data_IF_700655512378
#
_entry.id   IF_700655512378
#
_cell.length_a   1.000
_cell.length_b   1.000
_cell.length_c   1.000
_cell.angle_alpha   90.00
_cell.angle_beta   90.00
_cell.angle_gamma   90.00
#
_symmetry.space_group_name_H-M   'P 1'
#
loop_
_entity.id
_entity.type
_entity.pdbx_description
1 polymer ?
#
# COMPACT_ATOMS: atom_id res chain seq x y z
N UNK A 1 2.66 44.97 18.04
CA UNK A 1 2.94 44.21 18.89
C UNK A 1 1.84 43.62 18.68
N UNK A 2 1.54 42.80 17.97
CA UNK A 2 0.09 41.67 18.13
C UNK A 2 0.33 41.42 20.19
N UNK A 3 -0.47 42.09 20.84
CA UNK A 3 -1.37 41.54 21.69
C UNK A 3 -1.59 40.06 22.06
N UNK A 4 -1.01 39.17 22.85
CA UNK A 4 -1.49 37.99 22.63
C UNK A 4 -2.80 37.71 23.72
N UNK A 5 -3.73 37.44 23.30
CA UNK A 5 -4.78 37.32 23.80
C UNK A 5 -5.07 36.21 24.60
N UNK A 6 -4.81 37.15 26.34
CA UNK A 6 -4.26 35.82 27.02
C UNK A 6 -5.99 35.13 27.24
N UNK A 7 -5.34 34.15 26.94
CA UNK A 7 -5.98 33.09 26.84
C UNK A 7 -6.68 32.35 28.52
N UNK A 8 -7.71 32.93 28.37
CA UNK A 8 -8.14 32.95 29.88
C UNK A 8 -7.82 31.00 30.11
N UNK A 9 -7.62 30.92 31.33
CA UNK A 9 -6.61 29.50 31.26
C UNK A 9 -8.13 29.08 32.34
N UNK A 10 -9.37 29.15 31.47
CA UNK A 10 -10.35 28.12 32.53
C UNK A 10 -10.53 27.14 32.13
N UNK A 11 -11.36 26.39 33.04
CA UNK A 11 -11.65 24.75 33.37
C UNK A 11 -12.69 24.51 32.22
N UNK A 12 -12.90 25.53 31.25
CA UNK A 12 -13.69 24.94 29.80
C UNK A 12 -12.66 24.86 28.74
N UNK A 13 -12.03 26.17 28.89
CA UNK A 13 -10.82 25.96 27.67
C UNK A 13 -9.76 24.80 27.71
N UNK A 14 -9.32 24.32 29.06
CA UNK A 14 -8.98 23.16 29.59
C UNK A 14 -9.17 21.74 28.77
N UNK A 15 -10.44 21.85 29.58
CA UNK A 15 -11.34 20.35 28.67
C UNK A 15 -11.29 20.89 27.26
N UNK A 16 -11.58 21.72 26.22
CA UNK A 16 -11.78 21.34 24.97
C UNK A 16 -10.50 21.18 24.30
N UNK A 17 -8.75 21.93 25.00
CA UNK A 17 -8.12 21.31 24.36
C UNK A 17 -7.56 19.86 24.92
N UNK A 18 -7.69 19.39 25.98
CA UNK A 18 -7.87 17.95 26.34
C UNK A 18 -8.94 16.98 25.18
N UNK A 19 -10.33 17.48 25.02
CA UNK A 19 -10.74 17.05 23.92
C UNK A 19 -10.20 16.44 22.72
N UNK A 20 -9.79 18.13 22.10
CA UNK A 20 -9.43 18.16 20.69
C UNK A 20 -8.46 17.09 20.45
N UNK A 21 -7.18 17.10 21.91
CA UNK A 21 -6.29 16.26 21.61
C UNK A 21 -6.18 14.72 21.40
N UNK A 22 -7.85 14.12 22.48
CA UNK A 22 -7.94 13.03 22.16
C UNK A 22 -8.67 12.70 20.57
N UNK A 23 -9.30 13.38 20.23
CA UNK A 23 -9.61 13.35 19.00
C UNK A 23 -8.85 13.26 18.08
N UNK A 24 -7.75 13.98 17.92
CA UNK A 24 -6.03 13.99 17.18
C UNK A 24 -5.73 12.86 17.28
N UNK A 25 -5.42 12.03 18.37
CA UNK A 25 -4.77 10.65 18.93
C UNK A 25 -5.91 9.90 18.02
N UNK A 26 -7.02 9.86 18.05
CA UNK A 26 -8.04 8.73 17.79
C UNK A 26 -7.50 9.12 15.93
N UNK A 27 -7.98 10.28 15.69
CA UNK A 27 -7.89 10.46 14.31
C UNK A 27 -6.23 9.62 13.35
N UNK A 28 -5.27 9.92 14.47
CA UNK A 28 -4.05 9.44 14.19
C UNK A 28 -3.86 8.05 14.28
N UNK A 29 -4.44 7.52 15.28
CA UNK A 29 -4.99 5.95 15.27
C UNK A 29 -5.34 5.35 13.52
N UNK A 30 -6.36 5.76 13.66
CA UNK A 30 -7.20 5.64 12.19
C UNK A 30 -6.68 5.65 10.95
N UNK A 31 -6.09 7.16 10.90
CA UNK A 31 -5.19 6.90 10.00
C UNK A 31 -3.69 6.15 9.56
N UNK A 32 -3.20 5.69 10.74
CA UNK A 32 -2.20 4.68 10.93
C UNK A 32 -2.34 3.46 10.03
N UNK A 33 -3.74 2.99 11.13
CA UNK A 33 -4.57 1.73 10.57
C UNK A 33 -4.78 2.07 8.93
N UNK A 34 -5.36 2.99 8.38
CA UNK A 34 -5.73 3.05 7.48
C UNK A 34 -3.96 2.70 6.35
N UNK A 35 -3.48 3.64 6.88
CA UNK A 35 -1.92 3.59 5.76
C UNK A 35 -1.61 2.27 6.12
N UNK A 36 -1.69 1.87 7.01
CA UNK A 36 -0.62 0.11 7.05
C UNK A 36 -1.25 -1.42 6.91
N UNK A 37 -2.60 -1.10 7.27
CA UNK A 37 -3.37 -2.27 7.09
C UNK A 37 -3.79 -3.09 6.13
N UNK A 38 -4.56 -2.64 5.18
CA UNK A 38 -4.92 -3.33 3.91
C UNK A 38 -4.06 -3.01 2.13
N UNK A 39 -4.49 -1.88 1.88
CA UNK A 39 -3.64 -1.77 0.47
C UNK A 39 -2.47 -2.00 0.11
N UNK A 40 -1.38 -1.60 0.63
CA UNK A 40 -0.26 -1.94 0.10
C UNK A 40 0.54 -3.28 0.57
N UNK A 41 0.09 -3.88 1.69
CA UNK A 41 0.55 -5.03 1.82
C UNK A 41 0.01 -6.69 1.03
N UNK A 42 -1.46 -6.57 0.94
CA UNK A 42 -2.25 -7.03 -0.20
C UNK A 42 -1.83 -6.88 -1.61
N UNK A 43 -1.61 -5.47 -2.26
CA UNK A 43 -1.23 -5.34 -2.89
C UNK A 43 0.51 -5.94 -3.49
N UNK A 44 1.50 -5.75 -2.40
CA UNK A 44 2.58 -6.75 -2.53
C UNK A 44 2.16 -7.95 -1.81
N UNK A 45 1.53 -8.63 -1.38
CA UNK A 45 1.31 -10.48 -1.45
C UNK A 45 0.89 -10.36 -3.34
N UNK A 46 -0.18 -9.80 -3.55
CA UNK A 46 -0.76 -10.19 -4.87
C UNK A 46 0.33 -9.85 -6.29
N UNK A 47 1.41 -9.27 -6.06
CA UNK A 47 2.36 -8.89 -7.03
C UNK A 47 3.45 -10.22 -6.22
N UNK A 48 3.38 -10.79 -5.45
CA UNK A 48 4.59 -12.03 -4.90
C UNK A 48 3.43 -13.07 -5.47
N UNK A 49 2.37 -13.40 -5.53
CA UNK A 49 1.89 -14.45 -6.10
C UNK A 49 1.74 -14.43 -7.41
N UNK A 50 1.75 -13.42 -8.22
CA UNK A 50 2.04 -13.46 -9.60
C UNK A 50 2.86 -13.82 -10.24
N UNK A 51 4.27 -13.39 -9.95
CA UNK A 51 5.45 -13.74 -9.85
C UNK A 51 5.53 -15.47 -9.88
N UNK A 52 5.42 -15.69 -8.13
CA UNK A 52 5.03 -17.00 -7.99
C UNK A 52 4.53 -18.19 -8.93
N UNK A 53 3.56 -17.89 -9.35
CA UNK A 53 2.92 -18.37 -10.28
C UNK A 53 3.09 -18.46 -11.71
N UNK A 54 3.83 -17.31 -11.95
CA UNK A 54 4.80 -17.36 -13.06
C UNK A 54 5.97 -18.59 -13.21
N UNK A 55 6.09 -18.24 -12.41
CA UNK A 55 7.50 -18.89 -12.05
C UNK A 55 7.37 -20.46 -11.97
N UNK A 56 6.57 -21.08 -11.43
CA UNK A 56 5.78 -22.30 -11.39
C UNK A 56 5.33 -22.86 -12.29
N UNK A 57 4.51 -22.00 -13.13
CA UNK A 57 4.22 -22.58 -14.88
C UNK A 57 5.38 -22.38 -15.59
N UNK A 58 6.54 -21.64 -15.33
CA UNK A 58 7.78 -21.92 -16.10
C UNK A 58 8.45 -23.29 -16.27
N UNK A 59 8.44 -23.66 -14.78
CA UNK A 59 9.24 -24.45 -14.39
C UNK A 59 8.16 -26.03 -14.78
N UNK A 60 7.12 -25.99 -14.82
CA UNK A 60 5.87 -26.64 -15.37
C UNK A 60 5.75 -26.93 -16.85
N UNK A 61 5.70 -25.59 -17.73
CA UNK A 61 6.18 -25.89 -18.99
C UNK A 61 7.37 -26.26 -19.45
N UNK A 62 8.66 -26.40 -18.70
CA UNK A 62 9.78 -26.48 -19.48
C UNK A 62 10.18 -27.82 -19.43
N UNK A 63 9.58 -28.90 -19.10
CA UNK A 63 9.63 -30.19 -19.19
C UNK A 63 10.51 -30.80 -20.75
N UNK A 64 11.64 -31.61 -20.18
CA UNK A 64 11.98 -31.95 -21.75
C UNK A 64 11.06 -33.80 -21.82
N UNK A 65 10.67 -34.28 -20.89
CA UNK A 65 9.91 -35.26 -21.45
C UNK A 65 9.06 -35.37 -22.13
N UNK A 66 8.37 -34.74 -22.83
CA UNK A 66 7.64 -34.61 -23.70
C UNK A 66 7.97 -33.89 -24.80
N UNK A 67 8.61 -33.97 -26.41
CA UNK A 67 8.89 -33.04 -26.80
C UNK A 67 7.73 -32.26 -27.77
N UNK A 68 7.12 -33.25 -27.92
CA UNK A 68 5.77 -33.32 -28.25
C UNK A 68 4.64 -32.00 -28.01
N UNK A 69 4.53 -32.43 -26.85
CA UNK A 69 3.62 -31.82 -26.01
C UNK A 69 3.99 -30.20 -25.19
N UNK A 70 5.45 -30.48 -25.18
CA UNK A 70 5.85 -29.28 -25.15
C UNK A 70 6.27 -27.93 -26.28
N UNK A 71 6.14 -28.48 -27.56
CA UNK A 71 6.11 -28.09 -28.59
C UNK A 71 4.78 -27.46 -28.94
N UNK A 72 3.68 -28.04 -28.73
CA UNK A 72 2.14 -27.52 -28.58
C UNK A 72 1.57 -26.65 -27.46
N UNK A 73 1.99 -27.05 -26.36
CA UNK A 73 1.61 -26.10 -24.75
C UNK A 73 2.55 -24.90 -24.67
N UNK A 74 3.80 -25.43 -24.84
CA UNK A 74 4.81 -24.05 -24.41
C UNK A 74 4.48 -22.68 -25.08
N UNK A 75 3.66 -22.28 -26.27
CA UNK A 75 3.61 -20.71 -27.18
C UNK A 75 2.37 -20.69 -25.94
N UNK A 76 1.33 -21.69 -25.24
CA UNK A 76 0.12 -21.07 -24.73
C UNK A 76 0.96 -20.85 -23.10
N UNK A 77 1.49 -21.53 -22.68
CA UNK A 77 2.10 -21.40 -21.51
C UNK A 77 2.85 -20.09 -21.25
N UNK A 78 3.80 -19.99 -22.49
CA UNK A 78 4.60 -18.71 -22.35
C UNK A 78 3.72 -17.22 -22.45
N UNK A 79 2.66 -17.51 -22.81
CA UNK A 79 1.84 -15.99 -22.93
C UNK A 79 1.19 -16.06 -21.90
N UNK A 80 0.77 -17.12 -20.89
CA UNK A 80 0.34 -16.79 -19.81
C UNK A 80 1.32 -16.75 -18.72
N UNK A 81 2.70 -16.64 -18.66
CA UNK A 81 3.90 -16.46 -18.16
C UNK A 81 4.20 -15.47 -18.56
N UNK A 82 4.10 -14.66 -19.25
CA UNK A 82 4.51 -13.13 -19.74
C UNK A 82 2.99 -12.27 -19.10
N UNK A 83 1.82 -12.79 -19.30
CA UNK A 83 1.28 -12.32 -18.90
C UNK A 83 0.51 -11.44 -17.14
N UNK A 84 0.89 -12.76 -16.59
CA UNK A 84 1.15 -12.82 -15.17
C UNK A 84 2.26 -11.69 -14.60
N UNK A 85 3.74 -12.09 -15.72
CA UNK A 85 4.73 -11.27 -15.27
C UNK A 85 4.37 -9.30 -15.09
N UNK A 86 3.45 -9.44 -16.35
CA UNK A 86 2.85 -7.84 -16.63
C UNK A 86 1.80 -7.50 -15.85
N UNK A 87 1.04 -8.33 -15.43
CA UNK A 87 0.37 -7.91 -14.06
C UNK A 87 0.87 -7.74 -12.69
N UNK A 88 1.52 -8.59 -12.51
CA UNK A 88 2.81 -8.19 -11.32
C UNK A 88 3.16 -6.85 -11.44
N UNK A 89 4.01 -6.22 -12.80
CA UNK A 89 4.79 -5.25 -12.99
C UNK A 89 3.46 -3.96 -12.82
N UNK A 90 2.27 -4.02 -13.03
CA UNK A 90 0.82 -3.05 -12.90
C UNK A 90 0.94 -3.37 -11.27
N UNK A 91 0.83 -4.67 -10.85
CA UNK A 91 0.57 -4.50 -8.90
C UNK A 91 1.70 -3.74 -8.55
N UNK A 92 2.92 -3.55 -9.08
CA UNK A 92 3.76 -2.82 -8.37
C UNK A 92 4.47 -1.24 -8.78
N UNK A 93 3.51 -1.10 -9.92
CA UNK A 93 3.48 0.35 -10.17
C UNK A 93 2.45 1.08 -9.26
N UNK A 94 1.13 0.30 -9.04
CA UNK A 94 0.08 0.88 -7.79
C UNK A 94 0.63 0.85 -6.46
N UNK A 95 1.70 -0.20 -6.17
CA UNK A 95 2.22 0.00 -4.69
C UNK A 95 3.57 1.45 -4.94
N UNK A 96 3.75 1.04 -5.47
CA UNK A 96 4.69 2.58 -5.90
C UNK A 96 3.74 4.27 -5.81
N UNK A 97 2.54 3.95 -6.50
CA UNK A 97 2.20 5.20 -6.47
C UNK A 97 1.39 5.57 -5.10
N UNK A 98 0.90 4.50 -4.32
CA UNK A 98 0.56 4.78 -3.17
C UNK A 98 1.61 4.64 -2.47
N UNK A 99 2.37 4.03 -2.47
CA UNK A 99 3.54 4.32 -1.40
C UNK A 99 3.93 5.55 -1.71
N UNK A 100 3.77 6.77 -2.62
CA UNK A 100 4.17 8.33 -2.94
C UNK A 100 3.41 9.49 -2.75
N UNK A 101 1.75 8.97 -2.79
CA UNK A 101 0.78 9.58 -2.53
C UNK A 101 0.18 9.84 -0.60
N UNK A 102 0.97 8.11 -0.01
CA UNK A 102 0.77 7.92 0.92
C UNK A 102 1.51 9.07 2.40
N UNK A 103 2.97 9.71 2.19
CA UNK A 103 3.46 10.32 2.37
C UNK A 103 3.61 11.82 2.39
N UNK A 104 3.04 12.18 1.07
CA UNK A 104 2.22 13.53 1.03
C UNK A 104 1.23 13.52 1.95
N UNK A 105 0.15 12.89 2.40
CA UNK A 105 -0.98 13.03 3.12
C UNK A 105 -0.16 13.24 4.49
N UNK A 106 0.23 12.16 5.16
CA UNK A 106 1.51 11.90 6.41
C UNK A 106 1.76 13.56 6.23
N UNK A 107 2.39 13.93 5.49
CA UNK A 107 3.36 15.47 5.94
C UNK A 107 2.12 16.56 6.49
N UNK A 108 1.14 16.66 5.52
CA UNK A 108 -0.08 17.05 5.86
C UNK A 108 -0.46 16.85 7.05
N UNK A 109 -1.29 15.82 8.08
CA UNK A 109 -1.43 15.55 8.78
C UNK A 109 0.03 15.55 9.74
N UNK A 110 1.32 16.03 9.59
CA UNK A 110 2.17 16.13 10.89
C UNK A 110 2.56 18.00 10.88
N UNK A 111 2.26 17.99 9.60
CA UNK A 111 2.51 19.96 9.56
C UNK A 111 1.14 21.11 10.37
N UNK A 112 0.29 20.09 10.26
CA UNK A 112 -0.97 20.37 11.23
C UNK A 112 -1.47 20.34 12.49
N UNK A 113 -0.54 19.81 13.35
CA UNK A 113 -0.75 19.00 14.64
C UNK A 113 0.83 19.45 15.56
N UNK A 114 2.05 19.84 15.00
CA UNK A 114 3.23 20.92 15.14
C UNK A 114 2.47 22.48 15.20
#
# INVERSE_FOLDING_TARGET
MATFIKLEDSPMFQKQVCSLESMADELKSRCQMLTQGSITTALGEAYNADNCFADSLEAFGCGQDDPISASIGGPVMSKFINAFRELASYKELLCSQVGINLPSTKAIVSYTIE
#
